data_IF_643467591157
#
_entry.id   IF_643467591157
#
_cell.length_a   1.000
_cell.length_b   1.000
_cell.length_c   1.000
_cell.angle_alpha   90.00
_cell.angle_beta   90.00
_cell.angle_gamma   90.00
#
_symmetry.space_group_name_H-M   'P 1'
#
loop_
_entity.id
_entity.type
_entity.pdbx_description
1 polymer ?
#
# COMPACT_ATOMS: atom_id res chain seq x y z
N UNK A 1 -11.46 -20.40 24.86
CA UNK A 1 -11.86 -19.50 25.06
C UNK A 1 -12.13 -18.42 23.62
N UNK A 2 -13.29 -18.54 23.28
CA UNK A 2 -13.21 -17.89 21.85
C UNK A 2 -13.64 -16.41 21.62
N UNK A 3 -12.87 -15.47 21.05
CA UNK A 3 -12.63 -14.12 21.51
C UNK A 3 -13.75 -13.53 20.19
N UNK A 4 -14.70 -13.45 21.48
CA UNK A 4 -15.95 -12.56 20.17
C UNK A 4 -15.53 -11.61 19.35
N UNK A 5 -15.33 -11.15 18.28
CA UNK A 5 -14.74 -10.06 17.30
C UNK A 5 -16.11 -9.45 17.37
N UNK A 6 -16.95 -8.70 18.25
CA UNK A 6 -17.71 -7.77 18.25
C UNK A 6 -17.16 -6.53 17.12
N UNK A 7 -17.58 -6.78 16.04
CA UNK A 7 -17.70 -5.96 14.76
C UNK A 7 -17.93 -4.26 14.85
N UNK A 8 -17.13 -3.61 16.06
CA UNK A 8 -17.56 -2.18 16.06
C UNK A 8 -15.83 -1.65 15.54
N UNK A 9 -16.31 -1.45 14.11
CA UNK A 9 -15.52 -0.62 13.35
C UNK A 9 -15.79 1.14 14.30
N UNK A 10 -15.65 1.18 14.87
CA UNK A 10 -15.64 2.73 16.04
C UNK A 10 -15.43 3.95 15.28
N UNK A 11 -14.48 3.72 14.13
CA UNK A 11 -14.37 5.12 13.39
C UNK A 11 -14.46 5.09 12.37
N UNK A 12 -15.51 5.51 11.45
CA UNK A 12 -15.39 5.71 10.12
C UNK A 12 -14.19 7.00 9.24
N UNK A 13 -13.52 7.07 10.38
CA UNK A 13 -12.26 8.14 9.52
C UNK A 13 -11.69 7.14 8.87
N UNK A 14 -11.82 7.58 7.98
CA UNK A 14 -10.59 7.57 6.88
C UNK A 14 -9.01 7.87 7.22
N UNK A 15 -7.75 7.01 7.04
CA UNK A 15 -7.06 7.48 7.83
C UNK A 15 -6.40 7.35 6.72
N UNK A 16 -4.90 8.27 6.31
CA UNK A 16 -4.40 8.39 5.16
C UNK A 16 -3.31 7.15 4.74
N UNK A 17 -2.67 6.26 5.87
CA UNK A 17 -2.55 5.04 5.92
C UNK A 17 -3.00 3.97 4.93
N UNK A 18 -4.42 4.34 5.42
CA UNK A 18 -5.78 3.04 4.28
C UNK A 18 -5.77 3.76 2.93
N UNK A 19 -6.23 5.63 3.20
CA UNK A 19 -6.29 5.80 1.46
C UNK A 19 -4.93 5.52 0.55
N UNK A 20 -3.89 5.57 1.52
CA UNK A 20 -2.46 5.11 0.81
C UNK A 20 -2.32 3.56 0.31
N UNK A 21 -3.02 2.92 1.14
CA UNK A 21 -3.09 1.25 0.87
C UNK A 21 -4.14 1.11 -0.49
N UNK A 22 -5.01 2.11 -0.25
CA UNK A 22 -6.27 1.76 -1.35
C UNK A 22 -5.39 1.78 -2.64
N UNK A 23 -4.97 3.41 -2.76
CA UNK A 23 -4.32 3.43 -3.89
C UNK A 23 -3.57 2.31 -4.61
N UNK A 24 -2.74 2.08 -3.66
CA UNK A 24 -1.44 1.07 -4.00
C UNK A 24 -2.03 -0.06 -4.46
N UNK A 25 -2.97 -0.69 -4.06
CA UNK A 25 -3.58 -1.43 -4.21
C UNK A 25 -4.17 -1.43 -6.39
N UNK A 26 -4.17 -0.19 -6.55
CA UNK A 26 -4.67 -0.10 -7.78
C UNK A 26 -3.83 0.69 -9.04
N UNK A 27 -2.55 0.88 -8.41
CA UNK A 27 -0.99 1.39 -9.14
C UNK A 27 -0.19 0.24 -9.23
N UNK A 28 -0.19 -0.36 -8.38
CA UNK A 28 0.85 -1.72 -8.65
C UNK A 28 0.71 -2.41 -9.81
N UNK A 29 1.06 -2.98 -10.18
CA UNK A 29 0.27 -4.51 -11.39
C UNK A 29 0.66 -5.42 -10.74
N UNK A 30 0.00 -5.64 -9.91
CA UNK A 30 0.09 -7.30 -8.72
C UNK A 30 0.35 -8.24 -9.46
N UNK A 31 -1.04 -8.37 -10.85
CA UNK A 31 -0.87 -9.67 -11.44
C UNK A 31 0.14 -10.09 -12.20
N UNK A 32 1.20 -8.97 -13.00
CA UNK A 32 2.28 -9.15 -13.46
C UNK A 32 3.30 -9.23 -12.91
N UNK A 33 3.97 -8.74 -11.37
CA UNK A 33 4.83 -9.32 -10.31
C UNK A 33 4.49 -10.58 -9.71
N UNK A 34 2.82 -11.00 -9.65
CA UNK A 34 3.01 -12.40 -8.95
C UNK A 34 3.22 -13.50 -10.49
N UNK A 35 3.19 -13.12 -11.57
CA UNK A 35 3.34 -13.70 -12.75
C UNK A 35 4.95 -14.21 -12.52
N UNK A 36 5.61 -12.82 -12.28
CA UNK A 36 7.25 -13.43 -12.60
C UNK A 36 7.65 -14.10 -11.20
N UNK A 37 7.20 -14.31 -9.95
CA UNK A 37 7.18 -14.76 -8.72
C UNK A 37 6.77 -16.13 -8.97
N UNK A 38 5.44 -16.57 -9.10
CA UNK A 38 4.74 -17.89 -9.53
C UNK A 38 5.46 -19.09 -9.95
N UNK A 39 6.44 -18.94 -10.84
CA UNK A 39 7.13 -19.96 -11.35
C UNK A 39 8.49 -20.95 -10.34
N UNK A 40 9.12 -19.80 -9.44
CA UNK A 40 9.67 -20.02 -8.23
C UNK A 40 9.50 -20.26 -7.06
N UNK A 41 8.28 -19.77 -6.73
CA UNK A 41 7.86 -19.91 -5.55
C UNK A 41 7.27 -21.47 -5.25
N UNK A 42 7.50 -21.80 -4.04
CA UNK A 42 6.95 -23.11 -3.71
C UNK A 42 6.01 -23.65 -3.77
N UNK A 43 5.64 -24.44 -4.62
CA UNK A 43 4.06 -25.32 -4.73
C UNK A 43 4.09 -26.48 -3.55
N UNK A 44 3.50 -26.32 -2.29
CA UNK A 44 3.82 -27.18 -1.58
C UNK A 44 3.34 -28.29 -1.98
N UNK A 45 4.34 -29.55 -1.76
CA UNK A 45 4.30 -30.75 -1.92
C UNK A 45 4.12 -31.74 -0.69
N UNK A 46 4.93 -31.39 0.13
CA UNK A 46 4.24 -32.37 1.62
C UNK A 46 4.72 -31.18 2.75
N UNK A 47 3.95 -31.15 3.67
CA UNK A 47 3.81 -30.30 4.82
C UNK A 47 2.71 -29.50 5.24
N UNK A 48 2.85 -28.57 5.90
CA UNK A 48 2.22 -27.19 5.70
C UNK A 48 2.33 -26.39 4.42
N UNK A 49 1.17 -26.39 4.01
CA UNK A 49 0.43 -25.22 2.91
C UNK A 49 1.51 -23.65 2.93
N UNK A 50 2.26 -23.48 2.21
CA UNK A 50 3.37 -22.12 2.08
C UNK A 50 1.63 -21.09 1.76
N UNK A 51 2.41 -19.69 2.10
CA UNK A 51 1.54 -18.71 1.74
C UNK A 51 1.00 -18.24 0.54
N UNK A 52 -0.21 -17.63 0.28
CA UNK A 52 -0.08 -17.67 -1.11
C UNK A 52 0.51 -16.24 -1.29
N UNK A 53 1.61 -16.29 -3.19
CA UNK A 53 2.02 -15.64 -3.54
C UNK A 53 1.76 -14.12 -3.25
N UNK A 54 0.82 -13.71 -3.15
CA UNK A 54 0.41 -12.50 -3.62
C UNK A 54 0.33 -12.07 -2.36
N UNK A 55 0.07 -12.69 -0.94
CA UNK A 55 -0.06 -12.60 0.26
C UNK A 55 1.44 -11.81 0.62
N UNK A 56 2.54 -13.04 0.32
CA UNK A 56 4.07 -12.63 0.69
C UNK A 56 4.33 -11.68 0.12
N UNK A 57 3.68 -11.36 -1.09
CA UNK A 57 4.08 -10.11 -2.20
C UNK A 57 3.67 -8.89 -1.34
N UNK A 58 2.25 -8.54 -0.97
CA UNK A 58 1.80 -7.64 -0.44
C UNK A 58 2.30 -6.83 0.79
N UNK A 59 2.61 -8.42 1.97
CA UNK A 59 3.51 -8.16 2.61
C UNK A 59 5.25 -7.37 2.73
N UNK A 60 5.60 -7.75 1.38
CA UNK A 60 7.14 -6.95 0.91
C UNK A 60 6.53 -5.86 0.36
N UNK A 61 5.47 -5.41 0.11
CA UNK A 61 5.61 -3.99 -0.38
C UNK A 61 5.31 -3.08 0.82
N UNK A 62 4.52 -3.43 1.73
CA UNK A 62 4.32 -2.84 3.34
C UNK A 62 5.50 -2.60 3.71
N UNK A 63 6.34 -3.64 3.68
CA UNK A 63 7.77 -3.94 4.77
C UNK A 63 8.19 -2.33 3.77
N UNK A 64 8.47 -2.28 2.17
CA UNK A 64 9.20 -1.41 1.49
C UNK A 64 8.82 0.09 1.72
N UNK A 65 7.18 0.12 2.13
CA UNK A 65 7.10 1.21 1.69
C UNK A 65 7.05 2.21 3.20
N UNK A 66 7.02 1.30 4.66
CA UNK A 66 6.61 1.83 5.67
C UNK A 66 8.27 1.68 6.41
N UNK A 67 9.28 1.08 5.69
CA UNK A 67 10.34 0.49 6.23
C UNK A 67 10.45 -0.13 7.23
N UNK A 68 9.74 -1.57 7.08
CA UNK A 68 10.07 -2.59 8.53
C UNK A 68 10.70 -3.67 8.14
N UNK A 69 11.53 -3.58 9.02
CA UNK A 69 12.30 -5.16 8.99
C UNK A 69 11.35 -6.39 9.42
N UNK A 70 11.47 -7.59 9.08
CA UNK A 70 11.41 -8.63 9.41
C UNK A 70 10.51 -8.73 10.34
N UNK A 71 11.09 -8.84 11.83
CA UNK A 71 10.22 -8.88 12.84
C UNK A 71 9.37 -7.45 13.48
N UNK A 72 9.32 -6.41 12.53
CA UNK A 72 8.97 -5.31 13.08
C UNK A 72 7.42 -5.71 11.75
N UNK A 73 7.80 -5.77 11.00
CA UNK A 73 6.62 -6.73 9.92
C UNK A 73 5.70 -8.00 10.74
N UNK A 74 6.09 -8.74 11.39
CA UNK A 74 5.87 -9.86 12.22
C UNK A 74 4.97 -9.19 13.08
N UNK A 75 5.82 -8.64 13.91
CA UNK A 75 4.71 -7.79 14.79
C UNK A 75 3.40 -6.83 13.85
N UNK A 76 3.95 -6.09 13.30
CA UNK A 76 2.65 -5.39 12.79
C UNK A 76 1.40 -5.77 11.78
N UNK A 77 1.72 -6.97 11.65
CA UNK A 77 0.49 -7.92 11.69
C UNK A 77 -0.08 -8.09 12.43
N UNK A 78 0.03 -8.35 13.85
CA UNK A 78 -0.47 -8.56 15.34
C UNK A 78 -1.45 -7.12 15.44
N UNK A 79 -0.77 -6.00 15.24
CA UNK A 79 -0.95 -4.68 16.00
C UNK A 79 -1.82 -4.07 15.11
N UNK A 80 -1.84 -4.18 13.49
CA UNK A 80 -2.36 -3.43 13.07
C UNK A 80 -3.64 -4.47 11.91
N UNK A 81 -4.47 -4.15 11.88
CA UNK A 81 -5.86 -4.91 11.52
C UNK A 81 -5.50 -4.75 9.87
N UNK A 82 -5.66 -3.28 9.79
CA UNK A 82 -5.16 -3.05 8.56
C UNK A 82 -4.56 -3.63 7.27
N UNK A 83 -2.86 -3.88 8.13
CA UNK A 83 -1.90 -4.72 7.15
C UNK A 83 -2.55 -6.14 6.47
N UNK A 84 -3.49 -7.10 7.32
CA UNK A 84 -4.06 -8.08 7.34
C UNK A 84 -4.97 -7.99 6.23
N UNK A 85 -5.83 -7.01 6.38
CA UNK A 85 -6.90 -6.53 5.43
C UNK A 85 -6.03 -6.06 4.26
N UNK A 86 -5.20 -5.64 4.03
CA UNK A 86 -4.23 -5.09 2.68
C UNK A 86 -3.87 -6.84 2.33
N UNK A 87 -3.13 -7.45 3.15
CA UNK A 87 -2.02 -8.66 2.91
C UNK A 87 -3.93 -9.32 2.29
N UNK A 88 -4.64 -9.53 2.57
CA UNK A 88 -6.05 -11.13 2.16
C UNK A 88 -5.65 -11.87 3.70
N UNK A 89 -5.38 -11.36 4.52
CA UNK A 89 -5.13 -12.57 5.71
C UNK A 89 -6.54 -12.30 6.58
N UNK A 90 -7.54 -11.20 5.98
CA UNK A 90 -8.75 -11.16 6.73
C UNK A 90 -9.80 -12.14 7.16
N UNK A 91 -9.95 -13.05 6.06
CA UNK A 91 -11.09 -14.19 5.64
C UNK A 91 -10.74 -15.19 6.55
N UNK A 92 -10.45 -15.19 7.42
CA UNK A 92 -10.19 -16.53 8.34
C UNK A 92 -8.68 -17.19 8.22
N UNK A 93 -7.71 -16.43 7.97
CA UNK A 93 -6.61 -17.47 8.10
C UNK A 93 -6.22 -17.49 9.78
N UNK A 94 -6.33 -18.25 10.16
CA UNK A 94 -5.76 -18.29 11.86
C UNK A 94 -4.25 -17.81 11.76
N UNK A 95 -3.31 -18.14 10.41
CA UNK A 95 -2.45 -18.08 10.68
C UNK A 95 -1.60 -16.76 10.60
N UNK A 96 -0.68 -15.97 11.09
CA UNK A 96 0.40 -14.73 10.27
C UNK A 96 1.53 -15.38 10.09
N UNK A 97 2.31 -14.93 8.95
CA UNK A 97 3.69 -15.20 8.54
C UNK A 97 4.56 -14.73 9.40
N UNK A 98 5.40 -15.52 10.38
CA UNK A 98 6.45 -15.38 11.01
C UNK A 98 7.63 -14.69 10.52
N UNK A 99 8.43 -13.63 11.16
CA UNK A 99 9.80 -13.38 10.69
C UNK A 99 10.34 -14.22 9.31
N UNK A 100 10.81 -15.58 9.93
CA UNK A 100 11.48 -16.45 9.66
C UNK A 100 10.40 -16.70 7.45
N UNK A 101 9.33 -17.22 7.81
CA UNK A 101 8.35 -16.93 6.69
C UNK A 101 8.90 -15.51 5.86
N UNK A 102 8.79 -14.55 6.43
CA UNK A 102 9.38 -13.25 5.52
C UNK A 102 10.41 -13.37 4.68
N UNK A 103 11.52 -13.19 5.55
CA UNK A 103 12.71 -13.95 5.25
C UNK A 103 12.78 -14.35 4.45
N UNK A 104 12.37 -15.53 4.00
CA UNK A 104 12.41 -16.92 3.61
C UNK A 104 12.42 -16.05 1.89
N UNK A 105 11.12 -15.42 1.87
CA UNK A 105 10.29 -15.11 0.99
C UNK A 105 11.63 -14.13 0.05
N UNK A 106 11.60 -12.78 1.21
CA UNK A 106 12.86 -12.15 0.44
C UNK A 106 14.33 -12.44 -0.15
N UNK A 107 14.77 -13.82 0.98
CA UNK A 107 15.45 -14.26 0.02
C UNK A 107 15.26 -15.21 -1.34
N UNK A 108 14.28 -15.86 -1.64
CA UNK A 108 13.43 -16.11 -3.02
C UNK A 108 13.56 -15.27 -4.05
N UNK A 109 13.38 -13.54 -3.30
CA UNK A 109 13.05 -12.42 -4.63
C UNK A 109 14.61 -11.98 -5.01
N UNK A 110 15.27 -12.23 -4.11
CA UNK A 110 16.93 -11.90 -4.06
C UNK A 110 17.25 -12.78 -4.76
N UNK A 111 17.75 -14.25 -4.85
CA UNK A 111 17.61 -15.10 -5.29
C UNK A 111 17.58 -15.35 -7.18
N UNK A 112 16.12 -14.83 -7.46
CA UNK A 112 16.25 -14.68 -9.04
C UNK A 112 15.99 -13.65 -9.62
N UNK A 113 17.11 -13.20 -8.61
CA UNK A 113 17.15 -11.46 -9.08
C UNK A 113 15.58 -10.46 -9.32
N UNK A 114 14.76 -10.75 -8.57
CA UNK A 114 13.42 -10.23 -8.85
C UNK A 114 13.32 -8.99 -7.79
N UNK A 115 14.34 -8.84 -7.08
CA UNK A 115 13.85 -7.77 -6.00
C UNK A 115 14.32 -6.72 -6.36
N UNK A 116 15.47 -6.81 -7.76
CA UNK A 116 16.02 -5.38 -7.86
C UNK A 116 14.61 -5.15 -9.45
N UNK A 117 14.10 -5.93 -9.65
CA UNK A 117 12.65 -5.40 -10.94
C UNK A 117 12.04 -4.76 -9.89
N UNK A 118 11.44 -5.28 -8.83
CA UNK A 118 10.43 -5.09 -7.92
C UNK A 118 10.50 -3.48 -7.50
N UNK A 119 12.29 -3.39 -7.23
CA UNK A 119 12.69 -2.14 -6.68
C UNK A 119 12.47 -0.72 -7.85
N UNK A 120 12.37 -1.19 -8.96
CA UNK A 120 12.46 -0.50 -10.40
C UNK A 120 10.91 0.12 -10.40
N UNK A 121 10.03 -0.18 -10.30
CA UNK A 121 8.39 -0.50 -10.41
C UNK A 121 8.20 0.44 -8.64
N UNK A 122 8.27 0.58 -7.80
CA UNK A 122 8.51 0.71 -6.85
C UNK A 122 8.75 2.57 -6.88
N UNK A 123 10.38 2.71 -7.26
CA UNK A 123 10.36 3.67 -7.79
C UNK A 123 9.11 4.82 -8.67
N UNK A 124 9.16 3.87 -9.95
CA UNK A 124 8.70 4.16 -10.95
C UNK A 124 7.23 5.17 -10.22
N UNK A 125 6.77 4.55 -9.19
CA UNK A 125 5.22 4.24 -8.47
C UNK A 125 5.33 5.47 -7.52
N UNK A 126 6.62 5.71 -7.03
CA UNK A 126 6.58 6.78 -6.42
C UNK A 126 6.78 8.06 -7.48
N UNK A 127 7.72 8.12 -8.53
CA UNK A 127 7.79 9.01 -9.14
C UNK A 127 6.59 9.75 -9.88
N UNK A 128 5.53 8.75 -9.83
CA UNK A 128 3.98 9.11 -10.76
C UNK A 128 3.16 9.86 -9.38
N UNK A 129 3.49 9.02 -8.37
CA UNK A 129 2.48 9.72 -7.28
C UNK A 129 2.96 11.18 -6.53
N UNK A 130 4.43 11.62 -6.54
CA UNK A 130 4.95 13.17 -6.67
C UNK A 130 4.29 14.15 -7.61
N UNK A 131 4.79 13.75 -8.95
CA UNK A 131 3.70 13.58 -9.70
C UNK A 131 2.11 14.66 -10.12
N UNK A 132 1.64 13.34 -9.43
CA UNK A 132 0.12 13.50 -9.15
C UNK A 132 -0.15 14.72 -8.10
N UNK A 133 0.81 14.40 -7.09
CA UNK A 133 0.37 15.50 -5.71
C UNK A 133 1.39 16.62 -6.05
N UNK A 134 1.88 16.77 -7.23
CA UNK A 134 2.43 18.32 -7.37
C UNK A 134 1.48 18.46 -8.56
N UNK A 135 0.67 17.95 -8.90
CA UNK A 135 -0.13 18.97 -10.22
C UNK A 135 -1.46 19.19 -9.75
N UNK A 136 -1.73 18.10 -8.19
CA UNK A 136 -3.05 18.50 -7.67
C UNK A 136 -2.70 20.42 -6.71
N UNK A 137 -1.71 20.61 -6.15
CA UNK A 137 -1.08 21.74 -5.45
C UNK A 137 -1.08 23.08 -6.51
N UNK A 138 -0.89 22.65 -7.83
CA UNK A 138 -0.79 23.59 -8.79
C UNK A 138 -2.22 24.25 -9.61
N UNK A 139 -3.45 23.15 -9.24
CA UNK A 139 -4.57 23.84 -9.39
C UNK A 139 -5.44 25.03 -8.52
N UNK A 140 -4.64 25.25 -7.48
CA UNK A 140 -5.11 26.28 -6.55
C UNK A 140 -4.45 27.74 -7.06
N UNK A 141 -5.82 28.43 -8.20
CA UNK A 141 -5.59 29.18 -8.04
C UNK A 141 -5.85 30.30 -7.42
N UNK A 142 -4.46 31.56 -7.20
CA UNK A 142 -4.55 32.39 -6.11
C UNK A 142 -5.76 33.60 -6.82
N UNK A 143 -6.93 33.50 -6.35
CA UNK A 143 -8.29 34.34 -6.37
C UNK A 143 -7.62 35.64 -6.98
N UNK A 144 -7.96 36.10 -8.21
CA UNK A 144 -7.94 37.33 -8.90
C UNK A 144 -8.58 38.40 -8.28
N UNK A 145 -8.42 39.21 -7.68
CA UNK A 145 -9.35 40.24 -6.85
C UNK A 145 -9.67 40.93 -7.80
N UNK A 146 -11.25 40.89 -7.94
CA UNK A 146 -11.74 41.42 -8.95
C UNK A 146 -12.06 42.87 -8.51
N UNK A 147 -11.43 43.60 -9.26
CA UNK A 147 -10.99 45.21 -9.15
C UNK A 147 -12.72 46.39 -8.46
N UNK A 148 -12.42 46.49 -7.66
CA UNK A 148 -13.73 47.16 -7.38
C UNK A 148 -13.69 48.53 -8.32
N UNK A 149 -15.38 48.22 -9.39
CA UNK A 149 -16.14 49.21 -10.27
C UNK A 149 -15.87 50.66 -9.15
N UNK A 150 -15.36 51.67 -9.46
CA UNK A 150 -15.63 53.14 -8.84
C UNK A 150 -16.22 53.66 -9.65
N UNK A 151 -17.78 53.59 -9.91
CA UNK A 151 -18.52 54.26 -10.90
C UNK A 151 -17.87 55.89 -11.17
N UNK A 152 -17.64 56.14 -12.06
CA UNK A 152 -17.77 57.54 -12.65
C UNK A 152 -19.09 58.14 -12.44
N UNK A 153 -19.58 59.29 -12.14
CA UNK A 153 -20.59 60.03 -12.37
C UNK A 153 -19.99 61.09 -13.68
N UNK A 154 -21.07 60.77 -14.74
CA UNK A 154 -20.78 61.95 -15.80
C UNK A 154 -21.40 63.25 -15.57
N UNK A 155 -21.32 64.70 -15.58
CA UNK A 155 -21.36 65.61 -15.65
C UNK A 155 -22.77 66.29 -14.68
N UNK A 156 -22.74 67.47 -14.89
CA UNK A 156 -23.65 68.39 -15.52
C UNK A 156 -23.83 69.99 -14.44
N UNK A 157 -23.80 70.69 -15.02
CA UNK A 157 -23.86 72.46 -15.30
C UNK A 157 -22.97 72.99 -14.52
#
# INVERSE_FOLDING_TARGET
MTQLHLGLNLSTKRTRKREFLDDMRRVVPWSRLIALIEPHYPKGKTGRPPFPVATMLHIHFIQQWFGLSDPAMEEALYDVPLYREFAGLDGGMTRLPDETTILRFRHLLETYGIAAQIWIFDQVIELRQFLRRSCRSAGRAPGLRRGRRASRPLSRC
#
